data_IF_398917889138
#
_entry.id   IF_398917889138
#
_cell.length_a   1.000
_cell.length_b   1.000
_cell.length_c   1.000
_cell.angle_alpha   90.00
_cell.angle_beta   90.00
_cell.angle_gamma   90.00
#
_symmetry.space_group_name_H-M   'P 1'
#
loop_
_entity.id
_entity.type
_entity.pdbx_description
1 polymer ?
#
# COMPACT_ATOMS: atom_id res chain seq x y z
N UNK A 1 -6.09 -7.16 -4.11
CA UNK A 1 -4.70 -7.61 -5.06
C UNK A 1 -3.69 -7.05 -4.04
N UNK A 2 -3.61 -5.23 -4.25
CA UNK A 2 -2.38 -5.03 -3.33
C UNK A 2 -2.31 -5.21 -2.45
N UNK A 3 -3.05 -5.44 -1.30
CA UNK A 3 -2.50 -6.48 0.17
C UNK A 3 -1.65 -7.53 -0.14
N UNK A 4 -2.13 -8.49 -1.03
CA UNK A 4 -1.97 -9.72 -1.68
C UNK A 4 -0.48 -9.34 -2.40
N UNK A 5 -0.18 -8.51 -3.07
CA UNK A 5 0.56 -7.80 -4.22
C UNK A 5 2.02 -7.48 -2.68
N UNK A 6 1.94 -6.70 -1.70
CA UNK A 6 2.72 -6.68 -0.55
C UNK A 6 3.16 -7.34 0.24
N UNK A 7 1.98 -8.71 0.73
CA UNK A 7 2.56 -9.89 1.67
C UNK A 7 3.57 -10.76 0.30
N UNK A 8 3.18 -10.63 -0.67
CA UNK A 8 4.62 -11.59 -1.45
C UNK A 8 5.78 -10.34 -1.54
N UNK A 9 5.90 -9.36 -1.71
CA UNK A 9 7.12 -9.15 -2.13
C UNK A 9 8.31 -8.93 -1.05
N UNK A 10 9.15 -9.41 -1.59
CA UNK A 10 10.22 -10.11 -1.24
C UNK A 10 11.01 -8.98 -0.02
N UNK A 11 11.20 -7.58 -0.92
CA UNK A 11 12.58 -6.58 -0.12
C UNK A 11 11.75 -6.04 1.45
N UNK A 12 9.75 -5.84 1.00
CA UNK A 12 9.25 -5.53 1.92
C UNK A 12 8.85 -6.36 2.86
N UNK A 13 8.15 -7.35 2.48
CA UNK A 13 8.43 -8.59 3.99
C UNK A 13 9.75 -8.64 4.55
N UNK A 14 10.78 -8.96 4.01
CA UNK A 14 11.95 -8.64 5.15
C UNK A 14 12.29 -7.67 5.96
N UNK A 15 12.15 -6.42 5.23
CA UNK A 15 12.59 -5.41 6.33
C UNK A 15 11.01 -5.06 7.04
N UNK A 16 9.92 -5.83 7.08
CA UNK A 16 8.59 -5.71 7.79
C UNK A 16 9.08 -6.73 8.96
N UNK A 17 9.70 -7.95 8.63
CA UNK A 17 9.73 -9.03 9.26
C UNK A 17 8.69 -10.02 9.09
N UNK A 18 8.05 -10.54 7.75
CA UNK A 18 7.21 -11.25 7.49
C UNK A 18 5.80 -10.95 6.62
N UNK A 19 5.12 -11.28 6.19
CA UNK A 19 3.97 -11.49 4.75
C UNK A 19 2.66 -10.82 5.89
N UNK A 20 2.97 -11.47 7.29
CA UNK A 20 1.39 -11.23 8.04
C UNK A 20 1.49 -9.66 8.15
N UNK A 21 2.30 -8.81 8.48
CA UNK A 21 2.65 -7.34 8.75
C UNK A 21 1.93 -6.82 7.58
N UNK A 22 1.17 -7.14 6.61
CA UNK A 22 0.84 -5.94 5.64
C UNK A 22 -0.66 -6.29 5.36
N UNK A 23 -1.84 -5.29 5.71
CA UNK A 23 -3.20 -5.72 5.64
C UNK A 23 -3.88 -4.45 5.85
N UNK A 24 -5.31 -4.32 5.92
CA UNK A 24 -6.29 -3.46 6.01
C UNK A 24 -6.50 -2.73 7.31
N UNK A 25 -5.93 -3.64 8.66
CA UNK A 25 -6.86 -3.48 9.66
C UNK A 25 -5.14 -2.87 10.40
N UNK A 26 -5.39 -1.61 11.70
CA UNK A 26 -3.42 -1.47 12.42
C UNK A 26 -3.93 -2.66 14.01
N UNK A 27 -3.48 -3.75 13.24
CA UNK A 27 -3.14 -4.74 14.62
C UNK A 27 -1.54 -5.16 14.99
N UNK A 28 -1.30 -6.28 16.03
CA UNK A 28 0.14 -6.17 16.31
C UNK A 28 0.15 -7.20 15.41
N UNK A 29 1.57 -7.82 14.22
CA UNK A 29 2.78 -7.04 14.72
C UNK A 29 3.43 -5.96 14.08
N UNK A 30 4.11 -5.27 14.77
CA UNK A 30 4.50 -3.81 14.22
C UNK A 30 5.86 -3.95 14.36
N UNK A 31 6.89 -3.06 13.10
CA UNK A 31 5.67 -2.46 12.33
C UNK A 31 4.97 -3.10 10.84
N UNK A 32 4.18 -2.49 10.52
CA UNK A 32 3.53 -2.96 9.49
C UNK A 32 3.30 -1.97 8.21
N UNK A 33 2.22 -2.19 7.64
CA UNK A 33 2.23 -1.83 6.48
C UNK A 33 0.09 -1.58 6.67
N UNK A 34 -0.06 -0.85 6.71
CA UNK A 34 -1.57 -0.20 6.50
C UNK A 34 -2.12 0.17 4.77
N UNK A 35 -2.94 -1.28 4.32
CA UNK A 35 -3.90 -0.40 3.54
C UNK A 35 -5.02 -0.75 3.61
N UNK A 36 -5.94 1.04 2.94
CA UNK A 36 -7.37 1.15 2.98
C UNK A 36 -7.54 1.69 1.87
N UNK A 37 -8.39 1.70 1.35
CA UNK A 37 -9.41 2.47 0.14
C UNK A 37 -9.82 3.91 0.75
N UNK A 38 -9.72 4.82 0.21
CA UNK A 38 -10.20 6.21 0.36
C UNK A 38 -11.12 7.02 -0.92
N UNK A 39 -11.93 7.56 -0.25
CA UNK A 39 -12.67 7.92 -1.41
C UNK A 39 -12.26 8.55 -2.40
N UNK A 40 -13.03 8.66 -3.54
CA UNK A 40 -12.04 9.17 -5.04
C UNK A 40 -11.55 8.43 -5.67
N UNK A 41 -11.82 9.01 -7.14
CA UNK A 41 -11.15 7.60 -7.76
C UNK A 41 -12.05 7.54 -9.11
N UNK A 42 -12.05 7.08 -10.55
CA UNK A 42 -13.00 7.76 -11.48
C UNK A 42 -13.05 5.88 -12.20
N UNK A 43 -14.38 5.88 -12.53
CA UNK A 43 -14.82 4.37 -13.19
C UNK A 43 -15.50 5.19 -14.46
N UNK A 44 -14.89 5.83 -15.19
CA UNK A 44 -15.75 6.32 -16.51
C UNK A 44 -16.10 4.65 -17.48
N UNK A 45 -16.99 4.45 -16.94
CA UNK A 45 -17.64 2.82 -17.46
C UNK A 45 -17.11 1.89 -17.24
N UNK A 46 -17.11 1.26 -16.37
CA UNK A 46 -16.60 0.06 -15.71
C UNK A 46 -16.07 -1.15 -16.62
N UNK A 47 -16.51 -0.53 -17.94
CA UNK A 47 -16.27 -1.92 -18.91
C UNK A 47 -14.59 -1.51 -19.37
N UNK A 48 -13.94 -0.23 -19.05
CA UNK A 48 -12.59 -0.85 -19.49
C UNK A 48 -11.65 -0.45 -18.75
N UNK A 49 -11.67 0.92 -17.75
CA UNK A 49 -11.09 1.43 -16.66
C UNK A 49 -11.55 1.79 -15.16
N UNK A 50 -10.75 1.61 -13.86
CA UNK A 50 -11.18 2.43 -12.77
C UNK A 50 -10.03 2.60 -11.93
N UNK A 51 -9.92 3.79 -11.52
CA UNK A 51 -9.30 4.33 -10.62
C UNK A 51 -9.34 3.99 -9.15
N UNK A 52 -8.91 3.66 -8.28
CA UNK A 52 -8.76 3.53 -7.17
C UNK A 52 -7.96 4.33 -6.00
N UNK A 53 -8.54 4.98 -5.27
CA UNK A 53 -7.61 5.80 -4.02
C UNK A 53 -7.22 5.09 -2.87
N UNK A 54 -6.13 4.82 -3.10
CA UNK A 54 -5.53 3.80 -1.86
C UNK A 54 -4.46 4.45 -0.78
N UNK A 55 -5.11 4.63 0.15
CA UNK A 55 -4.42 5.14 1.31
C UNK A 55 -3.15 4.36 2.41
N UNK A 56 -2.13 4.36 1.98
CA UNK A 56 -1.35 3.70 2.41
C UNK A 56 -0.18 3.60 3.57
N UNK A 57 -0.18 3.49 4.53
CA UNK A 57 0.57 3.67 6.24
C UNK A 57 1.80 2.31 6.38
N UNK A 58 2.65 3.27 6.59
CA UNK A 58 3.44 2.60 7.87
C UNK A 58 3.23 2.73 9.16
N UNK A 59 2.94 2.29 9.92
CA UNK A 59 2.37 2.10 11.36
C UNK A 59 3.55 1.49 12.22
N UNK A 60 4.65 2.29 13.11
CA UNK A 60 5.55 1.50 14.53
C UNK A 60 4.66 0.91 15.42
N UNK A 61 5.41 0.38 16.70
CA UNK A 61 4.60 0.14 17.90
C UNK A 61 3.83 0.96 18.07
N UNK A 62 3.05 0.46 19.11
CA UNK A 62 2.34 1.36 20.24
C UNK A 62 2.83 2.09 21.17
N UNK A 63 4.10 1.51 22.06
CA UNK A 63 5.25 2.08 22.72
C UNK A 63 6.09 2.83 21.98
N UNK A 64 5.69 3.27 20.37
CA UNK A 64 6.55 3.83 20.07
C UNK A 64 7.88 3.71 19.42
N UNK A 65 8.34 2.24 20.58
CA UNK A 65 9.77 2.06 20.05
C UNK A 65 10.39 1.33 18.88
N UNK A 66 9.87 1.60 17.84
CA UNK A 66 9.70 1.76 16.31
C UNK A 66 10.79 2.81 15.66
N UNK A 67 11.90 3.20 15.24
CA UNK A 67 12.73 3.93 15.08
C UNK A 67 12.11 4.40 13.50
N UNK A 68 12.19 5.55 13.64
CA UNK A 68 11.58 6.65 12.09
C UNK A 68 12.16 5.88 11.06
N UNK A 69 13.81 5.98 11.12
CA UNK A 69 14.22 5.33 10.24
C UNK A 69 13.77 4.19 9.40
N UNK A 70 13.74 3.06 10.06
CA UNK A 70 13.26 2.27 9.99
C UNK A 70 12.03 1.92 9.69
N UNK A 71 10.62 2.86 9.83
CA UNK A 71 9.80 3.06 9.25
C UNK A 71 9.55 3.75 8.31
N UNK A 72 10.56 5.23 8.02
CA UNK A 72 10.64 5.33 6.72
C UNK A 72 10.71 4.16 5.34
N UNK A 73 11.57 3.61 5.95
CA UNK A 73 12.47 2.46 5.01
C UNK A 73 11.32 1.53 4.34
N UNK A 74 10.29 1.32 5.66
CA UNK A 74 9.17 0.21 5.02
C UNK A 74 8.34 1.02 4.23
N UNK A 75 8.29 2.39 4.80
CA UNK A 75 6.80 3.29 3.61
C UNK A 75 7.82 3.24 2.68
N UNK A 76 8.79 3.40 2.19
CA UNK A 76 9.85 3.91 0.98
C UNK A 76 9.55 2.76 0.40
N UNK A 77 9.74 1.47 0.64
CA UNK A 77 9.49 -0.08 0.47
C UNK A 77 8.48 -0.09 -0.26
N UNK A 78 7.45 -0.30 0.68
CA UNK A 78 5.84 0.05 0.20
C UNK A 78 5.52 0.55 -0.78
N UNK A 79 5.78 2.19 -1.00
CA UNK A 79 5.48 2.44 -2.44
C UNK A 79 6.15 2.49 -3.50
N UNK A 80 7.62 2.63 -3.13
CA UNK A 80 8.31 1.31 -4.45
C UNK A 80 7.41 0.38 -4.92
N UNK A 81 7.14 -0.82 -4.28
CA UNK A 81 6.59 -2.07 -4.27
C UNK A 81 5.27 -1.83 -4.98
N UNK A 82 4.39 -0.80 -4.64
CA UNK A 82 2.69 -0.74 -5.26
C UNK A 82 3.33 0.18 -6.83
N UNK A 83 4.19 0.97 -7.07
CA UNK A 83 4.38 1.03 -8.62
C UNK A 83 5.09 -0.22 -9.39
N UNK A 84 5.81 -0.91 -8.92
CA UNK A 84 6.67 -2.16 -10.05
C UNK A 84 4.87 -2.81 -10.16
N UNK A 85 3.86 -2.86 -9.34
CA UNK A 85 2.57 -3.42 -9.71
C UNK A 85 2.31 -3.50 -10.93
N UNK A 86 2.58 -1.76 -11.28
CA UNK A 86 2.14 -1.54 -12.86
C UNK A 86 3.14 -2.20 -14.27
N UNK A 87 3.85 -2.58 -13.50
CA UNK A 87 4.99 -3.35 -14.35
C UNK A 87 4.80 -5.07 -14.52
N UNK A 88 4.17 -5.20 -13.82
CA UNK A 88 3.82 -7.06 -13.99
C UNK A 88 3.07 -7.12 -15.68
N UNK A 89 3.58 -8.60 -15.57
CA UNK A 89 3.03 -9.16 -16.43
C UNK A 89 1.16 -9.40 -15.95
N UNK A 90 0.75 -9.23 -17.19
CA UNK A 90 -0.70 -9.43 -16.92
C UNK A 90 -0.86 -11.10 -16.59
N UNK A 91 -1.50 -11.27 -15.86
CA UNK A 91 -2.06 -12.93 -15.79
C UNK A 91 -3.74 -13.10 -15.89
N UNK A 92 -4.15 -13.66 -16.83
CA UNK A 92 -5.42 -14.09 -17.21
C UNK A 92 -6.05 -14.07 -15.83
N UNK A 93 -7.68 -13.82 -16.15
CA UNK A 93 -8.84 -13.67 -14.75
C UNK A 93 -8.33 -12.52 -13.44
N UNK A 94 -7.16 -12.45 -13.47
CA UNK A 94 -6.57 -10.99 -12.65
C UNK A 94 -7.03 -9.26 -13.32
N UNK A 95 -7.64 -8.43 -12.44
CA UNK A 95 -7.43 -7.11 -12.96
C UNK A 95 -5.80 -7.01 -13.05
N UNK A 96 -5.53 -5.93 -14.13
CA UNK A 96 -4.39 -5.19 -14.80
C UNK A 96 -4.06 -3.88 -14.47
N UNK A 97 -3.15 -4.26 -13.25
CA UNK A 97 -2.65 -2.61 -12.68
C UNK A 97 -2.06 -1.59 -14.19
N UNK A 98 -2.46 -0.68 -14.68
CA UNK A 98 -1.76 -0.29 -15.85
C UNK A 98 -0.66 0.90 -15.24
N UNK A 99 -1.15 1.68 -13.99
CA UNK A 99 -0.65 3.10 -13.30
C UNK A 99 -0.85 2.84 -12.12
N UNK A 100 0.58 3.41 -11.13
CA UNK A 100 0.24 4.12 -10.06
C UNK A 100 0.76 5.23 -9.85
N UNK A 101 -0.08 6.17 -9.31
CA UNK A 101 0.96 7.55 -9.26
C UNK A 101 0.18 8.19 -7.56
N UNK A 102 1.31 8.93 -7.46
CA UNK A 102 1.17 9.26 -6.01
C UNK A 102 0.35 10.86 -6.01
N UNK A 103 -0.55 10.79 -4.97
CA UNK A 103 -1.64 11.86 -4.79
C UNK A 103 -1.50 12.88 -3.57
N UNK A 104 -0.52 12.42 -3.09
CA UNK A 104 0.06 12.85 -1.56
C UNK A 104 2.19 12.64 -1.98
N UNK A 105 3.04 13.71 -1.24
CA UNK A 105 4.20 13.53 -1.26
C UNK A 105 4.54 12.13 -0.18
N UNK A 106 3.44 12.29 0.63
CA UNK A 106 4.00 10.94 2.01
C UNK A 106 4.67 11.64 3.08
N UNK A 107 4.14 11.80 4.20
CA UNK A 107 4.64 12.52 5.28
C UNK A 107 4.36 11.71 6.49
N UNK A 108 5.69 12.14 7.59
CA UNK A 108 5.09 11.84 9.18
C UNK A 108 4.17 12.09 9.30
N UNK A 109 2.91 11.41 9.82
CA UNK A 109 1.96 11.77 10.61
C UNK A 109 1.05 10.89 11.30
N UNK A 110 1.44 11.09 13.18
CA UNK A 110 1.39 10.24 14.09
C UNK A 110 -0.46 9.74 13.38
N UNK A 111 -0.51 9.07 14.57
CA UNK A 111 -2.03 8.60 14.20
C UNK A 111 -2.77 9.19 15.52
N UNK A 112 -4.20 9.59 15.39
CA UNK A 112 -4.33 10.29 16.40
C UNK A 112 -4.20 9.74 18.12
N UNK A 113 -3.73 8.22 18.29
CA UNK A 113 -3.13 7.74 18.91
C UNK A 113 -1.81 8.13 19.45
N UNK A 114 -1.08 9.09 18.94
CA UNK A 114 0.51 9.00 18.83
C UNK A 114 1.53 7.97 18.53
N UNK A 115 0.73 7.12 17.55
CA UNK A 115 1.51 6.11 17.36
C UNK A 115 2.20 6.18 16.19
N UNK A 116 3.64 5.99 15.75
CA UNK A 116 4.02 6.33 14.87
C UNK A 116 3.60 6.10 13.59
N UNK A 117 3.17 6.84 12.01
CA UNK A 117 3.13 6.71 11.01
C UNK A 117 3.71 7.79 10.15
N UNK A 118 4.09 6.86 9.09
CA UNK A 118 4.08 7.69 7.54
C UNK A 118 3.03 7.22 6.77
N UNK A 119 2.01 8.41 5.76
CA UNK A 119 0.91 8.06 5.37
C UNK A 119 1.30 8.75 3.93
N UNK A 120 1.03 8.11 2.62
CA UNK A 120 0.43 8.52 1.57
C UNK A 120 -1.03 8.10 0.74
N UNK A 121 -1.59 8.78 -0.28
CA UNK A 121 -2.50 8.66 -0.75
C UNK A 121 -2.30 7.88 -2.36
N UNK A 122 -2.34 7.05 -2.89
CA UNK A 122 -1.77 6.52 -4.30
C UNK A 122 -3.29 6.79 -5.21
N UNK A 123 -3.17 7.02 -6.45
CA UNK A 123 -4.23 6.70 -7.25
C UNK A 123 -3.46 5.07 -7.66
N UNK A 124 -4.44 3.98 -8.02
CA UNK A 124 -4.13 2.71 -9.09
C UNK A 124 -5.20 2.21 -10.11
N UNK A 125 -4.75 2.88 -10.78
CA UNK A 125 -5.54 2.54 -12.25
C UNK A 125 -5.60 1.55 -12.89
N UNK A 126 -6.84 0.45 -13.35
CA UNK A 126 -6.31 -1.00 -13.27
C UNK A 126 -7.78 -0.95 -14.48
N UNK A 127 -7.57 -2.23 -15.50
CA UNK A 127 -8.53 -2.85 -16.36
C UNK A 127 -9.00 -3.98 -15.01
N UNK A 128 -10.50 -4.00 -15.07
CA UNK A 128 -10.99 -5.58 -14.66
C UNK A 128 -10.78 -6.74 -15.20
N UNK A 129 -10.86 -7.71 -14.47
CA UNK A 129 -10.69 -9.08 -15.21
C UNK A 129 -10.98 -9.08 -16.51
N UNK A 130 -10.81 -9.64 -17.67
CA UNK A 130 -11.50 -9.95 -18.80
C UNK A 130 -11.89 -11.95 -18.59
N UNK A 131 -13.04 -11.90 -17.86
CA UNK A 131 -13.90 -13.23 -17.85
C UNK A 131 -14.38 -13.88 -19.28
#
# INVERSE_FOLDING_TARGET
MAVAWLSGHAELTRTLGGPRRVGARNTPPYPRIRITQVPGGSAPGWRWTATFHLQVEALGDLDRSTPRPLLRRAFATAIKALHELAEQAAVPGRPVVTAVRALSAGGWLPEPTGQARYVAVLAVTAHPPVG
#
